data_IF_065805839074
#
_entry.id   IF_065805839074
#
_cell.length_a   1.000
_cell.length_b   1.000
_cell.length_c   1.000
_cell.angle_alpha   90.00
_cell.angle_beta   90.00
_cell.angle_gamma   90.00
#
_symmetry.space_group_name_H-M   'P 1'
#
loop_
_entity.id
_entity.type
_entity.pdbx_description
1 polymer ?
#
# COMPACT_ATOMS: atom_id res chain seq x y z
N UNK A 1 25.63 -26.85 -4.69
CA UNK A 1 26.91 -27.04 -4.93
C UNK A 1 27.51 -26.60 -6.25
N UNK A 2 28.36 -25.73 -5.99
CA UNK A 2 29.06 -25.29 -7.32
C UNK A 2 28.70 -26.12 -8.63
N UNK A 3 29.06 -27.47 -8.26
CA UNK A 3 28.62 -27.99 -9.48
C UNK A 3 27.55 -28.00 -10.65
N UNK A 4 26.54 -27.91 -9.66
CA UNK A 4 24.83 -28.00 -10.10
C UNK A 4 24.83 -26.53 -11.61
N UNK A 5 25.60 -25.15 -10.98
CA UNK A 5 25.50 -24.01 -11.54
C UNK A 5 25.85 -24.39 -12.87
N UNK A 6 26.82 -24.69 -12.96
CA UNK A 6 28.15 -25.11 -14.20
C UNK A 6 27.65 -26.26 -15.13
N UNK A 7 26.49 -26.80 -14.69
CA UNK A 7 25.49 -27.73 -15.68
C UNK A 7 24.72 -26.94 -16.39
N UNK A 8 24.20 -25.69 -15.64
CA UNK A 8 22.79 -25.11 -16.00
C UNK A 8 23.27 -24.05 -16.93
N UNK A 9 23.83 -24.01 -16.69
CA UNK A 9 25.31 -22.79 -17.82
C UNK A 9 25.75 -22.96 -18.65
N UNK A 10 26.36 -24.62 -19.24
CA UNK A 10 26.41 -25.35 -19.84
C UNK A 10 25.08 -25.47 -20.47
N UNK A 11 23.96 -26.04 -20.28
CA UNK A 11 22.72 -26.42 -21.06
C UNK A 11 22.21 -24.99 -21.62
N UNK A 12 22.75 -23.82 -20.98
CA UNK A 12 22.35 -22.77 -21.41
C UNK A 12 23.02 -22.23 -22.65
N UNK A 13 24.28 -22.08 -22.55
CA UNK A 13 24.89 -22.11 -23.92
C UNK A 13 24.78 -23.12 -24.86
N UNK A 14 24.42 -23.99 -24.64
CA UNK A 14 24.47 -25.35 -25.74
C UNK A 14 22.87 -24.78 -26.66
N UNK A 15 21.63 -24.99 -25.43
CA UNK A 15 20.58 -24.50 -25.93
C UNK A 15 20.61 -22.95 -27.07
N UNK A 16 21.36 -21.97 -26.47
CA UNK A 16 21.49 -20.49 -27.33
C UNK A 16 23.27 -20.13 -26.83
N UNK A 17 23.82 -20.59 -28.52
CA UNK A 17 24.69 -20.24 -28.45
C UNK A 17 25.03 -19.05 -28.25
N UNK A 18 24.44 -18.33 -29.24
CA UNK A 18 25.04 -16.69 -29.18
C UNK A 18 23.74 -15.86 -27.51
N UNK A 19 23.75 -16.43 -26.91
CA UNK A 19 23.45 -16.01 -25.95
C UNK A 19 24.53 -15.40 -24.99
N UNK A 20 24.58 -13.96 -24.22
CA UNK A 20 25.26 -13.06 -23.52
C UNK A 20 25.97 -14.20 -21.95
N UNK A 21 26.96 -14.60 -21.78
CA UNK A 21 27.10 -14.89 -20.81
C UNK A 21 25.86 -14.27 -19.63
N UNK A 22 26.27 -13.02 -19.57
CA UNK A 22 25.40 -12.43 -18.47
C UNK A 22 23.79 -12.35 -18.67
N UNK A 23 23.35 -13.41 -19.44
CA UNK A 23 21.96 -13.46 -19.61
C UNK A 23 21.38 -15.16 -19.33
N UNK A 24 22.85 -15.76 -18.98
CA UNK A 24 22.31 -16.89 -18.75
C UNK A 24 21.71 -17.53 -17.66
N UNK A 25 20.55 -18.32 -17.30
CA UNK A 25 20.50 -18.95 -15.52
C UNK A 25 21.79 -19.47 -15.28
N UNK A 26 22.13 -18.59 -14.06
CA UNK A 26 23.05 -19.00 -12.99
C UNK A 26 22.23 -20.12 -11.90
N UNK A 27 20.93 -19.72 -11.53
CA UNK A 27 20.52 -20.56 -10.79
C UNK A 27 19.83 -21.96 -11.14
N UNK A 28 19.82 -22.85 -10.55
CA UNK A 28 19.47 -24.05 -10.51
C UNK A 28 17.88 -24.08 -10.53
N UNK A 29 17.26 -24.92 -11.12
CA UNK A 29 15.73 -24.97 -10.85
C UNK A 29 15.15 -25.17 -9.56
N UNK A 30 15.98 -26.03 -8.82
CA UNK A 30 15.62 -26.25 -6.94
C UNK A 30 16.21 -24.69 -6.96
N UNK A 31 17.31 -24.07 -6.90
CA UNK A 31 17.23 -22.82 -6.11
C UNK A 31 16.17 -21.64 -6.60
N UNK A 32 15.86 -21.65 -7.72
CA UNK A 32 15.03 -20.81 -8.38
C UNK A 32 13.42 -21.14 -7.90
N UNK A 33 12.98 -22.62 -7.77
CA UNK A 33 12.23 -23.17 -6.76
C UNK A 33 12.22 -22.60 -5.42
N UNK A 34 12.95 -22.70 -4.83
CA UNK A 34 13.70 -22.48 -3.15
C UNK A 34 13.17 -20.68 -3.11
N UNK A 35 13.79 -19.70 -4.23
CA UNK A 35 13.78 -18.50 -4.12
C UNK A 35 12.01 -18.11 -4.51
N UNK A 36 11.69 -18.62 -5.34
CA UNK A 36 10.28 -18.27 -5.77
C UNK A 36 9.23 -18.88 -5.19
N UNK A 37 9.53 -19.82 -4.19
CA UNK A 37 8.15 -20.79 -3.78
C UNK A 37 8.77 -21.18 -2.34
N UNK A 38 9.35 -21.28 -2.03
CA UNK A 38 9.76 -22.35 -0.91
C UNK A 38 9.77 -20.48 0.13
N UNK A 39 10.75 -19.89 -0.39
CA UNK A 39 11.18 -18.43 0.62
C UNK A 39 9.81 -16.89 0.49
N UNK A 40 8.92 -17.89 -0.38
CA UNK A 40 8.03 -16.89 -0.43
C UNK A 40 6.17 -17.22 -0.63
N UNK A 41 6.50 -18.04 0.72
CA UNK A 41 5.23 -19.06 1.46
C UNK A 41 4.27 -17.46 1.83
N UNK A 42 3.68 -16.95 0.96
CA UNK A 42 2.59 -15.56 1.12
C UNK A 42 1.34 -16.59 1.04
N UNK A 43 0.47 -16.35 2.22
CA UNK A 43 -0.65 -16.66 2.73
C UNK A 43 -1.32 -15.42 2.48
N UNK A 44 -2.85 -16.24 2.21
CA UNK A 44 -3.85 -14.54 1.80
C UNK A 44 -5.06 -15.36 2.20
N UNK A 45 -5.77 -14.13 3.12
CA UNK A 45 -6.96 -14.66 3.65
C UNK A 45 -8.33 -13.45 3.52
N UNK A 46 -9.12 -13.63 3.27
CA UNK A 46 -10.22 -12.80 3.03
C UNK A 46 -11.18 -12.97 4.46
N UNK A 47 -11.39 -12.54 5.65
CA UNK A 47 -11.87 -12.28 6.82
C UNK A 47 -12.98 -10.75 6.61
N UNK A 48 -13.99 -11.40 7.60
CA UNK A 48 -15.13 -10.85 7.96
C UNK A 48 -14.51 -9.87 8.88
N UNK A 49 -15.45 -9.02 9.88
CA UNK A 49 -15.56 -8.49 10.90
C UNK A 49 -14.51 -8.83 12.33
N UNK A 50 -15.24 -10.40 12.40
CA UNK A 50 -15.06 -11.19 12.95
C UNK A 50 -13.65 -12.38 12.72
N UNK A 51 -12.97 -11.76 11.91
CA UNK A 51 -12.22 -12.28 11.63
C UNK A 51 -12.10 -13.92 11.28
N UNK A 52 -13.00 -14.25 10.82
CA UNK A 52 -13.50 -15.53 9.84
C UNK A 52 -13.49 -15.70 8.66
N UNK A 53 -12.85 -16.32 7.76
CA UNK A 53 -13.00 -16.42 6.70
C UNK A 53 -14.61 -16.31 5.52
N UNK A 54 -14.57 -15.56 4.86
CA UNK A 54 -15.29 -15.61 4.07
C UNK A 54 -15.66 -16.09 2.62
N UNK A 55 -17.23 -16.90 2.92
CA UNK A 55 -16.90 -17.43 1.52
C UNK A 55 -16.58 -16.96 -0.27
N UNK A 56 -16.33 -18.08 -0.99
CA UNK A 56 -16.51 -17.56 -2.78
C UNK A 56 -17.56 -16.46 -2.85
N UNK A 57 -16.95 -15.59 -3.40
CA UNK A 57 -17.76 -14.56 -3.73
C UNK A 57 -18.00 -13.82 -3.10
N UNK A 58 -17.67 -13.73 -1.88
CA UNK A 58 -18.38 -12.86 -0.99
C UNK A 58 -17.54 -12.28 -0.26
N UNK A 59 -17.24 -10.56 -0.31
CA UNK A 59 -16.41 -9.50 -0.50
C UNK A 59 -16.09 -9.67 0.99
N UNK A 60 -14.80 -9.71 1.58
CA UNK A 60 -14.02 -9.55 2.64
C UNK A 60 -12.91 -8.78 2.79
N UNK A 61 -12.10 -8.49 3.91
CA UNK A 61 -10.68 -7.87 3.87
C UNK A 61 -9.49 -8.41 3.67
N UNK A 62 -8.88 -8.37 3.08
CA UNK A 62 -7.94 -8.93 3.23
C UNK A 62 -6.24 -8.66 3.89
N UNK A 63 -6.00 -9.82 4.17
CA UNK A 63 -5.12 -10.18 5.20
C UNK A 63 -3.88 -11.45 4.47
N UNK A 64 -2.90 -10.61 5.07
CA UNK A 64 -1.92 -11.13 4.74
C UNK A 64 -1.06 -11.90 5.68
N UNK A 65 -0.60 -13.61 5.54
CA UNK A 65 0.75 -14.16 6.14
C UNK A 65 1.53 -15.17 5.51
N UNK A 66 2.13 -16.08 6.70
CA UNK A 66 3.50 -15.94 6.25
C UNK A 66 4.80 -15.40 5.69
N UNK A 67 6.17 -15.87 5.15
CA UNK A 67 7.18 -15.62 5.85
C UNK A 67 7.37 -14.60 4.96
N UNK A 68 6.98 -13.25 3.78
CA UNK A 68 6.80 -12.39 3.35
C UNK A 68 6.45 -11.24 4.32
N UNK A 69 6.10 -11.70 5.57
CA UNK A 69 5.97 -10.40 6.64
C UNK A 69 6.61 -9.14 7.40
N UNK A 70 6.52 -7.89 7.16
CA UNK A 70 7.30 -6.96 7.47
C UNK A 70 7.79 -7.35 9.47
N UNK A 71 8.89 -6.65 9.84
CA UNK A 71 8.25 -7.02 11.55
C UNK A 71 7.67 -6.35 12.08
N UNK A 72 7.25 -4.97 11.08
CA UNK A 72 6.33 -4.27 12.28
C UNK A 72 6.87 -2.50 11.36
N UNK A 73 6.28 -1.54 11.94
CA UNK A 73 6.28 -0.36 11.60
C UNK A 73 7.94 0.29 13.10
N UNK A 74 8.86 0.56 12.69
CA UNK A 74 10.17 1.40 12.89
C UNK A 74 9.43 2.06 14.00
N UNK A 75 9.32 2.43 15.18
CA UNK A 75 9.36 2.84 16.54
C UNK A 75 8.12 3.24 16.82
N UNK A 76 7.55 2.27 16.13
CA UNK A 76 5.56 2.73 16.44
C UNK A 76 5.06 1.48 16.80
N UNK A 77 4.97 0.58 17.94
CA UNK A 77 5.05 -1.19 18.96
C UNK A 77 3.40 -0.81 18.53
N UNK A 78 2.88 0.32 18.74
CA UNK A 78 1.18 -0.04 18.79
C UNK A 78 0.58 0.00 17.40
N UNK A 79 0.73 0.91 16.56
CA UNK A 79 0.51 0.67 15.34
C UNK A 79 0.44 -0.77 14.13
N UNK A 80 1.99 -1.14 15.12
CA UNK A 80 2.10 -2.37 14.49
C UNK A 80 1.61 -3.63 15.05
N UNK A 81 1.07 -3.20 16.47
CA UNK A 81 0.13 -4.20 17.03
C UNK A 81 -0.95 -4.26 16.56
N UNK A 82 -1.74 -3.25 16.13
CA UNK A 82 -2.48 -3.06 15.46
C UNK A 82 -3.04 -3.48 13.59
N UNK A 83 -1.97 -3.10 13.22
CA UNK A 83 -1.74 -3.65 11.86
C UNK A 83 -1.15 -5.03 11.48
N UNK A 84 -0.58 -5.91 12.47
CA UNK A 84 0.41 -7.22 12.82
C UNK A 84 -0.31 -7.79 13.95
N UNK A 85 -1.89 -8.01 13.50
CA UNK A 85 -2.63 -9.25 14.24
C UNK A 85 -2.02 -10.45 14.58
N UNK A 86 -2.31 -10.94 15.64
CA UNK A 86 -1.99 -12.56 15.72
C UNK A 86 -2.58 -13.39 14.45
N UNK A 87 -1.77 -14.60 13.88
CA UNK A 87 -2.68 -15.16 13.30
C UNK A 87 -3.90 -16.85 13.70
N UNK A 88 -5.08 -15.90 13.56
CA UNK A 88 -6.36 -16.72 14.96
C UNK A 88 -6.27 -18.55 13.61
N UNK A 89 -5.68 -18.62 12.79
CA UNK A 89 -5.54 -20.02 11.85
C UNK A 89 -4.41 -20.86 11.63
N UNK A 90 -3.17 -20.31 12.29
CA UNK A 90 -2.05 -20.71 12.85
C UNK A 90 -1.49 -21.43 13.74
N UNK A 91 -1.43 -22.91 13.99
CA UNK A 91 -0.74 -23.42 14.98
C UNK A 91 0.89 -23.04 15.61
N UNK A 92 1.40 -22.25 14.86
CA UNK A 92 2.70 -21.71 14.35
C UNK A 92 2.67 -20.73 16.05
N UNK A 93 3.47 -20.99 17.01
CA UNK A 93 4.02 -19.36 17.78
C UNK A 93 4.17 -18.47 17.51
N UNK A 94 3.49 -17.04 17.68
CA UNK A 94 4.02 -15.52 16.69
C UNK A 94 3.56 -15.54 15.33
N UNK A 95 3.27 -16.66 14.90
CA UNK A 95 2.72 -16.50 13.49
C UNK A 95 1.58 -15.26 13.52
N UNK A 96 1.51 -14.51 12.50
CA UNK A 96 0.83 -13.02 12.41
C UNK A 96 0.18 -12.69 11.31
N UNK A 97 -1.07 -11.94 11.12
CA UNK A 97 -1.69 -11.51 9.52
C UNK A 97 -1.39 -9.85 9.54
N UNK A 98 -0.99 -9.61 8.51
CA UNK A 98 -0.88 -7.90 8.27
C UNK A 98 -2.30 -7.54 7.54
N UNK A 99 -2.89 -7.13 8.08
CA UNK A 99 -3.98 -5.94 7.83
C UNK A 99 -4.41 -5.15 6.64
N UNK A 100 -3.98 -5.53 5.56
CA UNK A 100 -3.76 -4.54 4.03
C UNK A 100 -4.73 -3.47 3.99
N UNK A 101 -5.90 -3.80 4.35
CA UNK A 101 -7.06 -2.38 3.96
C UNK A 101 -7.58 -3.01 2.83
N UNK A 102 -7.24 -3.85 2.16
CA UNK A 102 -7.87 -3.47 1.07
C UNK A 102 -9.25 -4.52 1.14
N UNK A 103 -10.04 -4.08 0.06
CA UNK A 103 -11.42 -5.29 0.31
C UNK A 103 -11.39 -6.31 -1.02
N UNK A 104 -11.67 -7.80 -1.05
CA UNK A 104 -11.51 -8.27 -2.40
C UNK A 104 -12.26 -9.56 -1.79
N UNK A 105 -12.65 -9.97 -2.75
CA UNK A 105 -13.40 -11.45 -3.24
C UNK A 105 -12.88 -12.25 -3.76
N UNK A 106 -13.03 -13.85 -3.55
CA UNK A 106 -12.59 -14.93 -4.40
C UNK A 106 -13.69 -15.05 -6.06
N UNK A 107 -13.14 -15.53 -6.55
CA UNK A 107 -13.40 -15.87 -7.77
C UNK A 107 -14.01 -17.30 -7.81
N UNK A 108 -14.70 -17.82 -8.48
CA UNK A 108 -14.92 -19.42 -8.63
C UNK A 108 -13.97 -19.91 -8.99
N UNK A 109 -12.89 -19.57 -9.92
CA UNK A 109 -12.05 -19.94 -10.37
C UNK A 109 -10.78 -19.77 -9.18
N UNK A 110 -10.72 -19.36 -8.11
CA UNK A 110 -9.74 -19.45 -6.68
C UNK A 110 -8.94 -18.18 -6.84
N UNK A 111 -9.09 -16.85 -8.40
CA UNK A 111 -8.43 -15.83 -8.26
C UNK A 111 -9.03 -15.27 -7.41
N UNK A 112 -8.17 -13.80 -6.75
CA UNK A 112 -8.90 -12.68 -5.85
C UNK A 112 -9.32 -11.21 -6.62
N UNK A 113 -10.85 -10.97 -7.07
CA UNK A 113 -11.03 -9.76 -7.07
C UNK A 113 -11.00 -8.18 -6.53
N UNK A 114 -10.13 -7.47 -6.54
CA UNK A 114 -9.76 -6.51 -6.11
C UNK A 114 -11.39 -5.19 -6.04
N UNK A 115 -11.83 -4.55 -5.09
CA UNK A 115 -12.74 -4.32 -4.94
C UNK A 115 -12.90 -2.92 -4.46
N UNK A 116 -11.18 -2.95 -3.83
CA UNK A 116 -11.10 -1.10 -3.26
C UNK A 116 -10.29 -1.20 -2.06
N UNK A 117 -10.15 -0.33 -1.27
CA UNK A 117 -9.75 0.10 0.03
C UNK A 117 -10.75 0.40 1.11
N UNK A 118 -10.70 0.14 2.13
CA UNK A 118 -11.69 0.24 3.23
C UNK A 118 -11.10 1.50 3.96
N UNK A 119 -9.90 1.96 3.67
CA UNK A 119 -9.37 3.40 4.21
C UNK A 119 -9.56 4.35 3.61
N UNK A 120 -8.73 5.39 3.84
CA UNK A 120 -8.53 6.47 2.56
C UNK A 120 -7.69 6.77 1.77
N UNK A 121 -6.60 5.64 1.94
CA UNK A 121 -5.30 6.00 1.53
C UNK A 121 -5.10 5.82 -0.29
N UNK A 122 -4.85 6.24 -0.83
CA UNK A 122 -5.10 6.62 -2.09
C UNK A 122 -3.62 6.20 -2.98
N UNK A 123 -3.66 5.50 -4.22
CA UNK A 123 -2.46 5.70 -5.58
C UNK A 123 -2.84 6.96 -6.64
N UNK A 124 -2.01 7.58 -6.39
CA UNK A 124 -1.93 8.75 -7.31
C UNK A 124 -0.86 9.07 -8.10
N UNK A 125 -0.36 8.55 -9.36
CA UNK A 125 0.43 8.26 -10.04
C UNK A 125 1.07 7.47 -9.90
N UNK A 126 1.35 6.47 -9.24
CA UNK A 126 2.31 5.01 -8.71
C UNK A 126 2.26 5.61 -7.24
N UNK A 127 2.27 6.34 -6.37
CA UNK A 127 2.21 7.24 -5.03
C UNK A 127 1.73 6.33 -4.34
N UNK A 128 1.51 5.63 -3.52
CA UNK A 128 0.56 5.22 -2.09
C UNK A 128 1.16 6.35 -0.84
N UNK A 129 -0.58 7.31 -1.33
CA UNK A 129 -0.37 8.38 -0.46
C UNK A 129 -1.81 8.06 0.65
N UNK A 130 -1.19 7.86 2.07
CA UNK A 130 -2.01 8.29 2.90
C UNK A 130 -3.18 10.11 3.33
N UNK A 131 -4.21 10.01 3.37
CA UNK A 131 -4.40 11.54 3.08
C UNK A 131 -4.67 11.85 4.45
N UNK A 132 -4.66 11.11 5.64
CA UNK A 132 -4.57 11.75 7.02
C UNK A 132 -3.05 12.21 7.35
N UNK A 133 -2.24 11.71 6.33
CA UNK A 133 -0.38 12.26 6.77
C UNK A 133 -0.67 13.88 6.47
N UNK A 134 -1.18 14.36 5.37
CA UNK A 134 -1.38 15.65 4.90
C UNK A 134 -2.67 15.98 5.64
N UNK A 135 -3.33 15.74 6.50
CA UNK A 135 -4.17 16.59 6.68
C UNK A 135 -3.44 16.70 8.15
N UNK A 136 -3.05 15.62 8.59
CA UNK A 136 -2.09 16.18 9.76
C UNK A 136 -0.94 17.54 9.86
N UNK A 137 -0.61 17.05 8.75
CA UNK A 137 0.99 18.38 7.75
C UNK A 137 -0.03 19.38 7.93
N UNK A 138 -1.37 19.85 7.79
CA UNK A 138 -1.74 20.54 7.25
C UNK A 138 -2.37 21.62 8.57
N UNK A 139 -2.99 20.71 9.31
CA UNK A 139 -3.26 21.32 10.75
C UNK A 139 -2.23 21.71 11.72
N UNK A 140 -1.12 21.18 11.66
CA UNK A 140 0.33 21.62 12.16
C UNK A 140 0.15 23.16 11.78
N UNK A 141 0.14 23.72 11.04
CA UNK A 141 0.20 24.95 10.41
C UNK A 141 -0.97 26.12 11.57
N UNK A 142 -0.32 27.18 11.88
CA UNK A 142 -1.08 28.02 13.06
C UNK A 142 -1.98 28.67 12.38
N UNK A 143 -2.28 28.60 10.88
CA UNK A 143 -3.50 29.66 10.70
C UNK A 143 -4.15 28.62 9.78
N UNK A 144 -4.37 27.29 10.46
CA UNK A 144 -5.16 26.25 9.83
C UNK A 144 -6.12 25.34 11.20
N UNK A 145 -6.85 25.87 11.44
CA UNK A 145 -7.83 24.96 12.39
C UNK A 145 -8.11 23.72 12.22
N UNK A 146 -8.67 23.17 11.14
CA UNK A 146 -9.53 22.11 10.61
C UNK A 146 -9.03 22.22 9.18
N UNK A 147 -8.49 20.44 8.57
CA UNK A 147 -8.68 20.00 7.52
C UNK A 147 -8.92 18.64 7.29
N UNK A 148 -8.96 19.29 5.70
CA UNK A 148 -9.89 17.89 4.97
C UNK A 148 -9.00 17.32 3.61
N UNK A 149 -8.48 16.21 3.52
CA UNK A 149 -8.10 16.17 2.34
C UNK A 149 -9.17 14.69 1.38
N UNK A 150 -9.29 15.30 0.07
CA UNK A 150 -10.04 14.38 -0.60
C UNK A 150 -9.68 14.21 -1.29
N UNK A 151 -10.05 13.14 -2.76
CA UNK A 151 -9.39 13.17 -4.30
C UNK A 151 -10.28 13.71 -4.99
N UNK A 152 -10.07 14.19 -6.45
CA UNK A 152 -11.04 14.79 -7.03
C UNK A 152 -10.42 13.94 -8.83
N UNK A 153 -11.14 13.85 -9.43
CA UNK A 153 -10.74 13.36 -10.95
C UNK A 153 -10.86 14.12 -12.34
N UNK A 154 -9.92 14.87 -12.84
CA UNK A 154 -10.29 15.77 -13.63
C UNK A 154 -11.37 15.35 -15.11
N UNK A 155 -11.55 15.84 -16.13
CA UNK A 155 -12.23 15.47 -17.06
C UNK A 155 -11.57 14.12 -17.92
N UNK A 156 -9.89 14.14 -17.78
CA UNK A 156 -9.32 13.36 -18.37
C UNK A 156 -9.12 11.77 -17.77
N UNK A 157 -9.41 11.61 -16.45
CA UNK A 157 -9.36 10.74 -15.57
C UNK A 157 -8.27 10.74 -14.62
N UNK A 158 -7.79 11.70 -14.63
CA UNK A 158 -6.41 12.02 -13.93
C UNK A 158 -6.77 12.48 -12.37
N UNK A 159 -6.65 11.76 -10.92
CA UNK A 159 -6.42 11.82 -9.85
C UNK A 159 -5.48 13.29 -9.23
N UNK A 160 -6.23 13.81 -8.60
CA UNK A 160 -5.50 14.72 -7.52
C UNK A 160 -6.01 15.18 -6.62
N UNK A 161 -5.37 15.59 -5.46
CA UNK A 161 -6.03 15.85 -4.39
C UNK A 161 -6.08 17.35 -3.89
N UNK A 162 -7.60 17.30 -3.00
CA UNK A 162 -7.72 18.63 -3.13
C UNK A 162 -8.27 18.65 -1.20
N UNK A 163 -7.94 19.48 -0.94
CA UNK A 163 -7.68 20.18 0.85
C UNK A 163 -8.55 21.21 1.19
N UNK A 164 -9.74 20.84 1.84
CA UNK A 164 -10.52 21.81 2.44
C UNK A 164 -10.14 21.81 3.88
N UNK A 165 -9.78 23.82 3.97
CA UNK A 165 -9.43 23.93 4.97
C UNK A 165 -9.50 25.48 6.01
N UNK A 166 -10.13 25.13 7.32
CA UNK A 166 -11.41 25.79 8.15
C UNK A 166 -9.80 26.71 8.59
N UNK A 167 -9.57 28.37 8.26
CA UNK A 167 -8.46 29.47 8.94
C UNK A 167 -8.78 29.27 10.17
N UNK A 168 -7.73 29.19 11.18
CA UNK A 168 -7.79 29.56 12.39
C UNK A 168 -8.54 31.52 12.56
N UNK A 169 -9.32 31.34 13.44
CA UNK A 169 -9.97 32.75 13.80
C UNK A 169 -9.82 33.69 14.31
N UNK A 170 -8.52 34.31 14.13
CA UNK A 170 -7.91 35.14 15.20
C UNK A 170 -9.36 36.59 15.22
N UNK A 171 -9.84 36.30 16.52
CA UNK A 171 -10.50 37.25 17.15
C UNK A 171 -10.25 38.97 16.85
N UNK A 172 -10.35 39.49 15.83
CA UNK A 172 -10.63 40.87 15.11
C UNK A 172 -12.23 40.97 15.13
N UNK A 173 -12.48 41.88 15.67
CA UNK A 173 -13.83 42.21 16.17
C UNK A 173 -13.63 43.35 14.71
N UNK A 174 -14.65 42.79 13.75
CA UNK A 174 -15.61 43.67 13.12
C UNK A 174 -16.22 42.04 11.42
N UNK A 175 -17.16 41.75 11.54
CA UNK A 175 -18.69 41.90 11.04
C UNK A 175 -18.04 40.19 9.77
N UNK A 176 -19.22 39.56 10.53
CA UNK A 176 -19.75 38.69 9.18
C UNK A 176 -18.54 37.43 8.63
N UNK A 177 -18.71 36.25 9.32
CA UNK A 177 -18.03 35.25 9.26
C UNK A 177 -18.81 34.34 8.19
N UNK A 178 -18.26 34.47 7.03
CA UNK A 178 -18.83 33.44 6.00
C UNK A 178 -17.37 32.47 5.68
N UNK A 179 -18.13 31.46 6.35
CA UNK A 179 -17.26 30.26 6.43
C UNK A 179 -16.86 30.33 5.12
N UNK A 180 -15.57 30.99 4.53
CA UNK A 180 -15.27 30.76 3.32
C UNK A 180 -14.13 29.29 3.18
N UNK A 181 -14.38 28.06 3.70
CA UNK A 181 -13.69 26.86 2.90
C UNK A 181 -12.98 27.06 1.79
N UNK A 182 -11.88 26.83 1.75
CA UNK A 182 -10.70 28.05 0.61
C UNK A 182 -10.21 26.24 0.14
N UNK A 183 -11.14 25.68 -0.90
CA UNK A 183 -10.46 24.27 -1.99
C UNK A 183 -8.90 24.75 -2.11
N UNK A 184 -8.06 24.35 -1.37
CA UNK A 184 -6.52 24.08 -2.17
C UNK A 184 -6.26 23.08 -3.49
N UNK A 185 -5.62 23.13 -4.59
CA UNK A 185 -5.19 21.82 -5.37
C UNK A 185 -3.74 22.01 -4.47
N UNK A 186 -3.06 20.35 -4.39
CA UNK A 186 -2.00 19.94 -3.89
C UNK A 186 -1.38 19.52 -4.94
N UNK A 187 0.03 19.79 -5.49
CA UNK A 187 0.83 19.81 -6.59
C UNK A 187 2.11 18.60 -6.10
N UNK A 188 1.99 17.31 -6.37
CA UNK A 188 3.23 16.77 -6.04
C UNK A 188 4.09 16.92 -6.82
N UNK A 189 5.49 17.51 -7.05
CA UNK A 189 6.40 17.93 -8.37
C UNK A 189 7.12 16.78 -7.99
N UNK A 190 7.99 16.29 -8.95
CA UNK A 190 8.29 15.08 -9.98
C UNK A 190 9.42 14.74 -9.01
N UNK A 191 10.16 15.65 -8.24
CA UNK A 191 11.40 15.36 -7.51
C UNK A 191 11.26 15.23 -5.76
N UNK A 192 11.95 14.29 -5.76
CA UNK A 192 12.08 13.81 -4.01
C UNK A 192 12.25 15.50 -2.71
N UNK A 193 12.12 16.71 -3.62
CA UNK A 193 11.96 17.77 -2.77
C UNK A 193 11.10 18.24 -2.58
N UNK A 194 10.19 17.56 -1.44
CA UNK A 194 9.17 17.94 -0.74
C UNK A 194 8.35 19.42 -0.75
N UNK A 195 8.10 20.08 -1.58
CA UNK A 195 7.78 21.36 -1.96
C UNK A 195 6.22 21.00 -2.24
N UNK A 196 4.79 21.35 -1.55
CA UNK A 196 4.16 21.12 -1.64
C UNK A 196 2.98 23.08 -1.92
N UNK A 197 2.77 22.98 -3.23
CA UNK A 197 2.07 24.00 -3.44
C UNK A 197 0.90 23.69 -3.09
N UNK A 198 0.24 24.79 -2.37
CA UNK A 198 -1.09 25.10 -2.10
C UNK A 198 -1.80 26.05 -3.36
N UNK A 199 -2.91 25.83 -4.39
CA UNK A 199 -2.95 27.05 -5.29
C UNK A 199 -4.96 26.60 -4.67
N UNK A 200 -5.64 27.94 -4.51
CA UNK A 200 -6.81 28.09 -4.60
C UNK A 200 -7.00 27.49 -6.03
N UNK A 201 -8.71 27.03 -6.01
CA UNK A 201 -9.46 26.28 -7.16
C UNK A 201 -9.65 28.12 -8.04
#
# INVERSE_FOLDING_TARGET
>A
KMQSHYQTLLEGIVTNPEQRLGELPLLTASEKHQLLVEWNNTQMYLLDGQLQPVPVGIPGELYIGGDGLARGYFNQPDLTAKTFIPHPFSSQLRARLYKTGDLARYLPDGNIEFLGRIDQQVKIRGFRIQLADIETALTQHPKVQQAVVTINTNQSGDKYLVAYVVPEEQASKEKTCTLKSTALRIFTTKNYQSTWYLRPL
#
